data_IF_427517653987
#
_entry.id   IF_427517653987
#
_cell.length_a   1.000
_cell.length_b   1.000
_cell.length_c   1.000
_cell.angle_alpha   90.00
_cell.angle_beta   90.00
_cell.angle_gamma   90.00
#
_symmetry.space_group_name_H-M   'P 1'
#
loop_
_entity.id
_entity.type
_entity.pdbx_description
1 polymer ?
#
# COMPACT_ATOMS: atom_id res chain seq x y z
N UNK A 1 35.46 3.97 -4.55
CA UNK A 1 33.88 4.77 -4.54
C UNK A 1 34.40 5.70 -3.38
N UNK A 2 33.59 6.90 -3.35
CA UNK A 2 33.57 8.48 -2.96
C UNK A 2 32.54 8.53 -1.95
N UNK A 3 31.90 8.98 -1.02
CA UNK A 3 30.58 9.56 -0.57
C UNK A 3 29.35 9.26 -0.88
N UNK A 4 29.94 10.26 -2.28
CA UNK A 4 28.53 10.53 -2.90
C UNK A 4 28.23 9.88 -3.57
N UNK A 5 29.36 8.60 -4.21
CA UNK A 5 28.91 7.78 -5.59
C UNK A 5 28.36 6.76 -4.52
N UNK A 6 28.64 6.21 -3.22
CA UNK A 6 28.02 5.61 -2.59
C UNK A 6 26.45 5.75 -2.03
N UNK A 7 26.33 7.00 -1.70
CA UNK A 7 24.98 7.78 -1.26
C UNK A 7 23.91 7.57 -2.54
N UNK A 8 24.35 8.21 -3.74
CA UNK A 8 23.97 7.85 -4.66
C UNK A 8 23.42 5.94 -5.45
N UNK A 9 24.94 4.98 -5.14
CA UNK A 9 24.14 3.80 -5.29
C UNK A 9 23.28 3.23 -4.09
N UNK A 10 23.51 3.35 -3.10
CA UNK A 10 22.53 3.27 -2.25
C UNK A 10 20.67 3.98 -2.29
N UNK A 11 20.66 4.83 -2.54
CA UNK A 11 19.18 5.60 -3.17
C UNK A 11 18.73 4.57 -4.74
N UNK A 12 19.66 4.80 -5.10
CA UNK A 12 19.41 3.75 -6.48
C UNK A 12 18.86 2.29 -6.62
N UNK A 13 19.65 1.45 -5.17
CA UNK A 13 19.51 0.00 -5.00
C UNK A 13 17.79 0.15 -4.06
N UNK A 14 17.64 0.71 -3.38
CA UNK A 14 16.69 0.97 -2.75
C UNK A 14 15.47 1.52 -3.28
N UNK A 15 15.43 2.47 -4.17
CA UNK A 15 14.27 2.61 -5.34
C UNK A 15 14.14 1.74 -6.37
N UNK A 16 15.10 1.41 -6.60
CA UNK A 16 14.37 0.12 -7.59
C UNK A 16 13.78 -0.67 -7.34
N UNK A 17 14.43 -1.93 -6.10
CA UNK A 17 13.61 -2.38 -4.97
C UNK A 17 12.48 -1.99 -4.71
N UNK A 18 11.89 -0.84 -3.99
CA UNK A 18 10.62 0.16 -3.65
C UNK A 18 9.51 0.09 -5.06
N UNK A 19 10.05 0.40 -6.38
CA UNK A 19 9.11 0.00 -7.55
C UNK A 19 8.88 -1.35 -7.59
N UNK A 20 10.30 -2.21 -7.80
CA UNK A 20 9.42 -3.58 -7.37
C UNK A 20 8.07 -3.82 -7.09
N UNK A 21 8.19 -3.69 -5.43
CA UNK A 21 7.36 -3.70 -4.71
C UNK A 21 6.13 -3.21 -4.83
N UNK A 22 6.04 -1.94 -5.30
CA UNK A 22 4.79 -1.41 -5.55
C UNK A 22 4.48 -2.25 -7.07
N UNK A 23 5.08 -2.83 -7.82
CA UNK A 23 4.35 -3.74 -8.54
C UNK A 23 4.08 -5.01 -8.24
N UNK A 24 4.79 -5.52 -7.35
CA UNK A 24 4.21 -6.53 -6.32
C UNK A 24 2.94 -6.68 -6.09
N UNK A 25 2.44 -5.29 -4.93
CA UNK A 25 1.74 -4.71 -4.22
C UNK A 25 0.60 -4.53 -5.15
N UNK A 26 0.53 -3.71 -6.33
CA UNK A 26 -0.71 -3.97 -7.40
C UNK A 26 -1.13 -4.95 -7.72
N UNK A 27 -0.16 -6.38 -8.82
CA UNK A 27 -0.21 -7.44 -8.45
C UNK A 27 -0.58 -8.56 -7.70
N UNK A 28 -0.70 -8.33 -6.19
CA UNK A 28 -1.58 -8.83 -5.30
C UNK A 28 -2.83 -8.37 -5.27
N UNK A 29 -2.89 -7.08 -5.12
CA UNK A 29 -4.32 -6.41 -5.06
C UNK A 29 -5.58 -7.20 -6.74
N UNK A 30 -4.77 -7.14 -7.60
CA UNK A 30 -5.58 -7.51 -8.89
C UNK A 30 -5.91 -8.76 -8.68
N UNK A 31 -4.74 -10.09 -8.49
CA UNK A 31 -4.95 -11.71 -7.99
C UNK A 31 -5.74 -12.13 -7.02
N UNK A 32 -6.11 -11.34 -5.93
CA UNK A 32 -6.54 -11.26 -4.53
C UNK A 32 -8.42 -10.74 -4.88
N UNK A 33 -8.70 -10.11 -6.64
CA UNK A 33 -9.55 -9.79 -6.32
C UNK A 33 -10.53 -8.15 -5.31
N UNK A 34 -9.14 -7.97 -5.18
CA UNK A 34 -9.35 -6.45 -4.40
C UNK A 34 -10.01 -5.37 -5.10
N UNK A 35 -9.50 -5.38 -6.58
CA UNK A 35 -9.88 -4.23 -7.14
C UNK A 35 -11.51 -4.10 -7.37
N UNK A 36 -11.48 -2.89 -7.29
CA UNK A 36 -13.32 -2.08 -7.76
C UNK A 36 -12.58 -1.07 -9.08
N UNK A 37 -12.45 0.04 -8.95
CA UNK A 37 -12.05 1.02 -10.36
C UNK A 37 -10.91 1.06 -10.37
N UNK A 38 -10.07 0.18 -9.41
CA UNK A 38 -8.47 0.74 -9.70
C UNK A 38 -7.60 1.71 -9.37
N UNK A 39 -8.93 2.84 -8.92
CA UNK A 39 -8.52 4.07 -8.00
C UNK A 39 -7.18 3.95 -7.00
N UNK A 40 -7.04 3.17 -6.27
CA UNK A 40 -6.31 2.87 -4.84
C UNK A 40 -4.98 1.94 -5.27
N UNK A 41 -5.33 1.42 -6.06
CA UNK A 41 -3.56 0.38 -6.81
C UNK A 41 -2.96 1.49 -7.88
N UNK A 42 -4.22 1.91 -9.12
CA UNK A 42 -2.83 3.17 -9.67
C UNK A 42 -2.74 4.38 -8.63
N UNK A 43 -2.98 4.29 -7.67
CA UNK A 43 -2.30 5.55 -6.77
C UNK A 43 -1.20 5.17 -6.20
N UNK A 44 -0.77 4.08 -6.10
CA UNK A 44 0.72 4.00 -6.10
C UNK A 44 1.94 4.55 -6.63
N UNK A 45 2.60 4.98 -5.97
CA UNK A 45 3.86 6.05 -6.35
C UNK A 45 5.03 5.96 -6.08
N UNK A 46 6.29 5.73 -6.51
CA UNK A 46 7.38 5.74 -5.97
C UNK A 46 8.22 7.30 -6.18
N UNK A 47 8.49 7.95 -5.32
CA UNK A 47 9.58 9.06 -5.46
C UNK A 47 11.21 9.12 -4.27
N UNK A 48 11.58 9.73 -5.35
CA UNK A 48 12.94 10.63 -4.13
C UNK A 48 12.87 11.61 -3.43
N UNK A 49 12.47 11.76 -2.07
CA UNK A 49 12.58 13.04 -1.34
C UNK A 49 14.10 13.05 -0.75
N UNK A 50 14.69 14.20 -1.08
CA UNK A 50 15.99 14.49 -0.53
C UNK A 50 16.58 12.73 -0.52
N UNK A 51 16.98 12.47 0.31
CA UNK A 51 17.84 11.15 0.77
C UNK A 51 16.65 9.85 1.35
N UNK A 52 15.33 9.93 0.85
CA UNK A 52 14.49 9.06 1.65
C UNK A 52 13.44 8.43 0.05
N UNK A 53 13.66 7.04 -0.19
CA UNK A 53 12.67 6.74 -1.17
C UNK A 53 10.83 6.29 -0.28
N UNK A 54 10.54 7.13 -1.13
CA UNK A 54 8.90 7.30 -0.79
C UNK A 54 8.12 6.45 -1.71
N UNK A 55 7.63 5.55 -0.93
CA UNK A 55 6.30 4.64 -1.67
C UNK A 55 4.95 5.44 -1.08
N UNK A 56 4.07 6.25 -1.72
CA UNK A 56 3.09 6.49 -1.18
C UNK A 56 1.67 6.22 -2.08
N UNK A 57 0.72 6.45 -0.99
CA UNK A 57 -0.80 5.68 -2.04
C UNK A 57 -2.05 6.44 -1.34
N UNK A 58 -3.42 6.37 -2.00
CA UNK A 58 -4.52 6.64 -1.40
C UNK A 58 -4.64 6.63 0.01
N UNK A 59 -5.28 7.09 1.36
CA UNK A 59 -4.95 7.07 2.86
C UNK A 59 -5.98 5.70 2.30
N UNK A 60 -7.32 5.74 1.81
CA UNK A 60 -7.65 4.37 1.99
C UNK A 60 -7.01 3.01 1.77
N UNK A 61 -5.76 3.19 1.56
CA UNK A 61 -4.97 1.98 1.21
C UNK A 61 -5.02 0.98 2.39
N UNK A 62 -4.34 1.17 3.37
CA UNK A 62 -4.60 0.11 4.24
C UNK A 62 -5.55 -0.59 4.86
N UNK A 63 -6.93 -0.03 4.17
CA UNK A 63 -7.97 -0.93 4.74
C UNK A 63 -8.46 -1.71 3.16
N UNK A 64 -7.55 -1.71 2.70
CA UNK A 64 -7.56 -3.45 1.59
C UNK A 64 -6.67 -4.74 2.26
N UNK A 65 -6.06 -4.64 3.12
CA UNK A 65 -5.55 -4.96 4.68
C UNK A 65 -6.34 -5.32 5.91
N UNK A 66 -6.54 -4.28 6.27
CA UNK A 66 -6.92 -4.35 7.58
C UNK A 66 -8.66 -3.89 7.73
N UNK A 67 -8.80 -3.63 6.53
CA UNK A 67 -10.36 -3.12 6.60
C UNK A 67 -10.42 -1.94 7.45
N UNK A 68 -11.64 -1.48 7.74
CA UNK A 68 -12.36 -0.11 8.14
C UNK A 68 -12.98 -0.77 9.54
N UNK A 69 -12.68 -0.05 10.33
CA UNK A 69 -13.26 0.19 11.79
C UNK A 69 -14.58 0.90 11.74
N UNK A 70 -15.72 0.50 12.89
CA UNK A 70 -16.90 1.37 13.07
C UNK A 70 -16.25 2.84 12.78
N UNK A 71 -17.18 3.38 12.37
CA UNK A 71 -17.27 5.22 12.47
C UNK A 71 -18.10 5.43 13.53
N UNK A 72 -16.71 5.60 14.35
CA UNK A 72 -16.98 6.46 15.71
C UNK A 72 -17.10 7.95 15.90
N UNK A 73 -16.92 8.51 14.70
CA UNK A 73 -16.58 9.86 15.08
C UNK A 73 -15.53 10.86 15.40
N UNK A 74 -14.31 9.47 15.84
CA UNK A 74 -12.93 10.06 16.01
C UNK A 74 -12.26 9.84 14.93
N UNK A 75 -11.80 9.18 14.00
CA UNK A 75 -10.99 8.49 13.07
C UNK A 75 -10.94 10.02 11.94
N UNK A 76 -11.38 10.87 12.53
CA UNK A 76 -10.87 12.44 10.96
C UNK A 76 -11.56 12.16 9.91
N UNK A 77 -12.44 11.19 9.43
CA UNK A 77 -13.28 11.35 8.12
C UNK A 77 -14.16 11.28 8.72
N UNK A 78 -15.22 12.72 8.73
CA UNK A 78 -16.56 12.78 8.71
C UNK A 78 -16.91 13.26 7.61
N UNK A 79 -17.64 11.95 7.13
CA UNK A 79 -18.91 12.57 6.47
C UNK A 79 -20.12 12.35 6.74
N UNK A 80 -21.56 12.25 5.97
CA UNK A 80 -22.62 11.84 6.40
C UNK A 80 -23.07 10.66 5.72
N UNK A 81 -23.96 9.90 6.17
CA UNK A 81 -24.24 8.49 5.68
C UNK A 81 -24.81 8.52 4.37
N UNK A 82 -25.29 9.62 4.08
CA UNK A 82 -25.24 9.66 2.89
C UNK A 82 -24.56 9.86 1.51
N UNK A 83 -23.13 10.69 1.72
CA UNK A 83 -22.00 10.47 1.43
C UNK A 83 -21.32 8.91 1.39
N UNK A 84 -21.59 8.50 2.38
CA UNK A 84 -20.90 7.26 2.73
C UNK A 84 -21.68 6.32 2.15
N UNK A 85 -23.04 6.52 1.84
CA UNK A 85 -23.96 5.47 0.99
C UNK A 85 -23.35 5.30 -0.35
N UNK A 86 -23.14 7.07 -1.00
CA UNK A 86 -22.83 6.89 -2.18
C UNK A 86 -21.66 6.34 -2.84
N UNK A 87 -20.51 6.58 -1.99
CA UNK A 87 -19.28 6.01 -2.13
C UNK A 87 -19.33 4.22 -1.88
N UNK A 88 -20.19 3.47 -1.31
CA UNK A 88 -20.11 2.46 -1.23
C UNK A 88 -21.34 1.84 -2.61
N UNK A 89 -22.12 3.13 -3.13
CA UNK A 89 -23.13 2.89 -4.35
C UNK A 89 -21.83 2.81 -5.81
N UNK A 90 -21.14 4.04 -5.72
CA UNK A 90 -20.32 3.57 -6.72
C UNK A 90 -18.95 2.40 -6.56
N UNK A 91 -18.55 1.94 -5.27
CA UNK A 91 -17.71 0.81 -5.49
C UNK A 91 -18.47 -0.36 -5.95
N UNK A 92 -19.78 -0.68 -5.09
CA UNK A 92 -20.84 -1.94 -5.41
C UNK A 92 -20.67 -2.01 -7.12
N UNK A 93 -20.63 -0.60 -7.43
CA UNK A 93 -21.00 -0.22 -9.10
C UNK A 93 -19.44 -0.98 -10.12
N UNK A 94 -18.65 -0.34 -9.40
CA UNK A 94 -17.50 -0.62 -10.02
C UNK A 94 -16.46 -2.15 -10.10
N UNK A 95 -17.20 -2.76 -8.66
CA UNK A 95 -17.42 -4.15 -8.20
C UNK A 95 -17.97 -4.72 -9.63
N UNK A 96 -19.15 -4.55 -10.09
CA UNK A 96 -19.86 -5.19 -10.95
C UNK A 96 -21.27 -6.20 -10.22
N UNK A 97 -20.94 -5.72 -9.01
CA UNK A 97 -22.36 -6.31 -7.88
C UNK A 97 -23.48 -6.53 -7.67
N UNK A 98 -24.15 -7.62 -8.72
CA UNK A 98 -25.61 -7.90 -9.23
C UNK A 98 -26.34 -7.89 -7.31
N UNK A 99 -26.96 -6.83 -6.94
CA UNK A 99 -27.26 -6.55 -5.83
C UNK A 99 -28.99 -6.69 -5.85
N UNK A 100 -29.41 -7.28 -7.25
CA UNK A 100 -30.78 -6.87 -7.76
C UNK A 100 -31.17 -6.09 -8.32
N UNK A 101 -32.69 -5.40 -8.79
CA UNK A 101 -33.00 -4.39 -9.51
C UNK A 101 -32.28 -2.47 -9.19
N UNK A 102 -32.55 -1.87 -9.51
CA UNK A 102 -32.06 -0.41 -9.02
C UNK A 102 -32.75 -0.32 -7.39
N UNK A 103 -33.47 -0.75 -7.27
CA UNK A 103 -34.53 -0.15 -5.68
C UNK A 103 -33.82 -1.17 -4.97
N UNK A 104 -33.74 -2.49 -5.32
CA UNK A 104 -32.82 -3.63 -4.08
C UNK A 104 -31.53 -3.39 -4.33
N UNK A 105 -31.12 -2.80 -5.63
CA UNK A 105 -29.57 -2.26 -5.57
C UNK A 105 -29.32 -1.54 -4.31
N UNK A 106 -29.98 -0.05 -4.20
CA UNK A 106 -29.80 1.21 -3.23
C UNK A 106 -30.49 0.45 -1.82
N UNK A 107 -31.23 -0.26 -1.15
CA UNK A 107 -31.87 -0.87 -0.34
C UNK A 107 -30.61 -1.88 -0.11
N UNK A 108 -29.97 -2.29 -0.54
CA UNK A 108 -28.74 -3.50 -0.30
C UNK A 108 -27.30 -2.48 0.30
N UNK A 109 -26.81 -1.32 -0.81
CA UNK A 109 -25.86 -0.55 -0.96
C UNK A 109 -26.46 -0.09 0.70
N UNK A 110 -27.89 0.67 1.01
CA UNK A 110 -27.69 1.51 2.07
C UNK A 110 -27.71 0.50 3.51
N UNK A 111 -27.59 -0.73 3.52
CA UNK A 111 -27.40 -1.94 4.16
C UNK A 111 -26.11 -2.21 4.31
N UNK A 112 -25.38 -1.84 3.75
CA UNK A 112 -23.48 -2.22 3.50
C UNK A 112 -23.20 -1.15 4.06
N UNK A 113 -23.85 0.72 3.56
CA UNK A 113 -23.35 1.40 4.41
C UNK A 113 -23.48 1.51 6.17
N UNK A 114 -24.71 1.45 6.27
CA UNK A 114 -25.11 1.46 7.74
C UNK A 114 -24.01 0.54 8.49
N UNK A 115 -24.57 -1.33 8.03
CA UNK A 115 -23.99 -1.94 8.50
C UNK A 115 -22.18 -1.54 8.76
N UNK A 116 -21.41 -0.90 7.74
CA UNK A 116 -19.74 -1.11 8.12
C UNK A 116 -19.48 0.57 9.07
N UNK A 117 -20.36 1.63 8.74
CA UNK A 117 -20.93 2.46 9.39
C UNK A 117 -20.93 2.15 11.20
N UNK A 118 -21.39 1.45 11.49
CA UNK A 118 -21.91 0.92 13.53
C UNK A 118 -21.02 -0.20 13.41
N UNK A 119 -20.40 -1.23 12.55
CA UNK A 119 -19.80 -2.06 12.85
C UNK A 119 -18.18 -2.45 12.25
N UNK A 120 -17.71 -1.63 11.62
CA UNK A 120 -16.64 -1.90 10.82
C UNK A 120 -17.01 -2.95 9.09
N UNK A 121 -16.02 -3.10 8.49
CA UNK A 121 -15.68 -4.29 7.74
C UNK A 121 -15.76 -5.47 8.56
N UNK A 122 -16.37 -6.49 7.89
CA UNK A 122 -16.33 -8.18 8.03
C UNK A 122 -14.41 -8.21 8.16
N UNK A 123 -13.78 -7.58 6.98
CA UNK A 123 -12.25 -8.23 7.72
C UNK A 123 -11.36 -7.43 8.66
N UNK A 124 -12.09 -6.23 9.09
CA UNK A 124 -11.72 -5.32 9.98
C UNK A 124 -11.98 -6.39 11.72
N UNK A 125 -13.30 -6.82 11.24
CA UNK A 125 -13.81 -7.67 12.66
C UNK A 125 -12.75 -9.10 12.80
N UNK A 126 -12.12 -9.34 12.02
CA UNK A 126 -11.43 -10.42 11.88
C UNK A 126 -10.29 -10.50 12.15
N UNK A 127 -9.66 -9.18 12.13
CA UNK A 127 -8.19 -8.62 12.53
C UNK A 127 -7.43 -8.32 11.67
N UNK A 128 -8.47 -8.29 10.25
CA UNK A 128 -7.49 -8.06 9.12
C UNK A 128 -6.89 -9.19 8.48
N UNK A 129 -6.10 -8.95 7.29
CA UNK A 129 -5.47 -10.08 6.21
C UNK A 129 -3.94 -9.80 6.39
N UNK A 130 -2.90 -10.04 6.39
CA UNK A 130 -1.48 -10.27 5.86
C UNK A 130 -0.72 -10.15 4.76
N UNK A 131 -1.52 -10.67 3.74
CA UNK A 131 -1.30 -11.10 2.58
C UNK A 131 -1.62 -10.00 1.13
N UNK A 132 -1.72 -9.02 1.72
CA UNK A 132 -1.98 -7.86 0.79
C UNK A 132 -0.58 -7.24 0.50
N UNK A 133 0.06 -6.28 1.36
CA UNK A 133 1.48 -5.80 1.76
C UNK A 133 2.44 -5.96 2.48
N UNK A 134 1.56 -6.30 3.90
CA UNK A 134 2.71 -6.54 4.98
C UNK A 134 3.49 -7.65 5.05
N UNK A 135 3.44 -8.47 4.56
CA UNK A 135 4.20 -9.67 3.86
C UNK A 135 5.57 -9.00 2.86
N UNK A 136 5.11 -8.94 1.93
CA UNK A 136 5.77 -7.94 0.57
C UNK A 136 6.90 -6.68 1.31
N UNK A 137 6.39 -5.93 2.53
CA UNK A 137 6.87 -4.63 2.46
C UNK A 137 8.17 -5.46 3.53
N UNK A 138 7.70 -6.46 4.53
CA UNK A 138 9.02 -6.84 5.60
C UNK A 138 10.13 -7.76 4.03
N UNK A 139 9.72 -8.46 3.39
CA UNK A 139 10.82 -8.58 2.20
C UNK A 139 11.70 -7.80 1.73
N UNK A 140 10.82 -7.23 0.98
CA UNK A 140 11.50 -5.72 0.52
C UNK A 140 12.07 -4.96 1.64
N UNK A 141 12.10 -5.18 2.90
CA UNK A 141 13.06 -4.12 3.59
C UNK A 141 14.01 -5.20 3.82
N UNK A 142 14.04 -6.48 4.12
CA UNK A 142 15.06 -7.71 4.45
C UNK A 142 15.91 -7.20 3.18
N UNK A 143 15.73 -7.49 1.85
CA UNK A 143 16.32 -7.44 -0.07
C UNK A 143 17.08 -6.21 0.72
N UNK A 144 16.85 -4.93 0.37
CA UNK A 144 17.58 -3.51 1.39
C UNK A 144 18.45 -3.47 1.95
N UNK A 145 17.91 -4.13 3.14
CA UNK A 145 18.92 -4.37 4.15
C UNK A 145 20.27 -4.75 3.83
N UNK A 146 20.61 -6.28 2.89
CA UNK A 146 21.32 -6.89 2.40
C UNK A 146 22.10 -5.99 1.12
N UNK A 147 20.74 -5.71 0.31
CA UNK A 147 22.11 -5.24 -0.76
C UNK A 147 22.73 -3.68 -0.52
N UNK A 148 21.93 -3.14 0.95
CA UNK A 148 22.92 -2.11 1.43
C UNK A 148 24.43 -2.50 2.22
N UNK A 149 24.23 -3.85 2.71
CA UNK A 149 25.11 -4.25 3.70
C UNK A 149 26.82 -4.56 2.41
N UNK A 150 26.26 -5.19 1.24
CA UNK A 150 27.08 -5.35 0.09
C UNK A 150 27.62 -4.01 -0.59
N UNK A 151 27.03 -3.10 -0.92
CA UNK A 151 27.43 -1.80 -0.87
C UNK A 151 28.57 -1.49 -0.06
N UNK A 152 28.39 -1.67 1.10
CA UNK A 152 29.26 -1.30 2.45
C UNK A 152 30.24 -1.97 2.06
N UNK A 153 30.30 -2.98 2.07
CA UNK A 153 31.48 -4.18 2.13
C UNK A 153 32.41 -3.83 1.28
N UNK A 154 31.86 -3.96 -0.61
CA UNK A 154 32.71 -3.37 -1.56
C UNK A 154 33.41 -2.29 -0.93
N UNK A 155 32.68 -0.81 -1.00
CA UNK A 155 33.63 0.22 -0.65
C UNK A 155 34.56 0.12 0.45
N UNK A 156 34.36 -0.44 1.78
CA UNK A 156 35.41 -1.19 2.52
C UNK A 156 36.72 -1.79 1.65
N UNK A 157 36.14 -3.11 1.14
CA UNK A 157 37.34 -3.14 0.00
C UNK A 157 38.40 -2.44 -0.54
N UNK A 158 37.44 -1.43 -1.47
CA UNK A 158 38.28 -0.88 -2.35
C UNK A 158 39.12 0.16 -1.35
N UNK A 159 38.90 1.01 0.01
CA UNK A 159 39.54 1.48 0.63
C UNK A 159 40.67 0.70 1.23
N UNK A 160 40.62 -0.72 1.86
CA UNK A 160 41.27 -1.39 1.84
C UNK A 160 42.59 -1.80 0.86
N UNK A 161 41.96 -2.31 -0.45
CA UNK A 161 43.32 -1.85 -1.72
C UNK A 161 43.82 -0.87 -2.33
N UNK A 162 43.26 0.66 -1.56
CA UNK A 162 44.00 1.81 -2.08
C UNK A 162 45.38 1.90 -0.99
N UNK A 163 44.90 1.68 0.13
CA UNK A 163 45.68 1.86 1.29
C UNK A 163 46.87 0.52 1.49
N UNK A 164 46.61 -0.95 0.69
CA UNK A 164 47.51 -1.84 0.83
C UNK A 164 48.73 -1.20 -0.37
N UNK A 165 48.43 -0.44 -1.48
CA UNK A 165 49.05 0.06 -2.48
C UNK A 165 49.78 1.01 -2.58
N UNK A 166 50.06 2.14 -0.94
CA UNK A 166 50.65 2.99 -0.73
C UNK A 166 51.76 2.43 0.09
#
# INVERSE_FOLDING_TARGET
MNPTEMASALTSTAYNRIVQLRDEIREAIASKGLRASGRTQDSLRVYVDGNKVVLEGRAFFPALQYGSSAWTGKTGISCSYQEFKRIIYQWATDKGLNLGQAREFDKAVGSIAWSIMNNGTKLHRQGGRLDVYDTLINEALLDIGEQIQLVQADAIDVIIDQWARN
#
